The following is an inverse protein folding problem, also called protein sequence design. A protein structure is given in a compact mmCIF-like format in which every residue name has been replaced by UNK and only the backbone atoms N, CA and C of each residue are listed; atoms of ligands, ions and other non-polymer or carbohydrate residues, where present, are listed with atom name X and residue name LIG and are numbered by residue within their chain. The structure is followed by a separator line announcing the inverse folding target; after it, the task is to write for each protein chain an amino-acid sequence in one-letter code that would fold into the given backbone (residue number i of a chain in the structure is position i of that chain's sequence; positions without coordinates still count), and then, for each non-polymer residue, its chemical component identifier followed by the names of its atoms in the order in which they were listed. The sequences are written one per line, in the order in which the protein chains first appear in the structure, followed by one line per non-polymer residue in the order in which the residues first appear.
data_IF_260665021208
#
_entry.id   IF_260665021208
#
_cell.length_a   1.000
_cell.length_b   1.000
_cell.length_c   1.000
_cell.angle_alpha   90.00
_cell.angle_beta   90.00
_cell.angle_gamma   90.00
#
_symmetry.space_group_name_H-M   'P 1'
#
loop_
_entity.id
_entity.type
_entity.pdbx_description
1 polymer ?
#
# COMPACT_ATOMS: atom_id res chain seq x y z
N UNK A 1 9.44 -29.30 25.39
CA UNK A 1 10.17 -27.80 25.58
C UNK A 1 10.92 -27.48 24.27
N UNK A 2 10.63 -26.72 23.08
CA UNK A 2 11.33 -26.61 22.17
C UNK A 2 10.99 -25.10 21.86
N UNK A 3 11.67 -23.93 21.75
CA UNK A 3 11.85 -22.86 21.46
C UNK A 3 11.28 -22.45 20.03
N UNK A 4 9.81 -21.68 20.10
CA UNK A 4 10.00 -21.34 18.81
C UNK A 4 9.39 -19.56 19.09
N UNK A 5 10.08 -18.80 17.96
CA UNK A 5 9.72 -17.70 17.43
C UNK A 5 10.32 -16.26 18.26
N UNK A 6 10.85 -16.14 17.81
CA UNK A 6 11.61 -14.43 18.51
C UNK A 6 11.66 -14.18 16.92
N UNK A 7 11.42 -14.28 15.76
CA UNK A 7 11.20 -13.69 14.47
C UNK A 7 9.43 -13.09 14.42
N UNK A 8 8.90 -13.80 14.75
CA UNK A 8 7.29 -13.49 14.05
C UNK A 8 6.74 -12.34 14.32
N UNK A 9 7.28 -11.42 15.42
CA UNK A 9 7.20 -10.04 16.19
C UNK A 9 7.59 -9.03 15.05
N UNK A 10 8.77 -9.06 14.73
CA UNK A 10 9.34 -7.80 13.96
C UNK A 10 8.48 -7.88 11.94
N UNK A 11 7.83 -9.10 12.07
CA UNK A 11 7.17 -9.21 10.42
C UNK A 11 6.08 -8.12 10.57
N UNK A 12 5.17 -8.91 11.40
CA UNK A 12 4.05 -8.39 11.99
C UNK A 12 3.50 -6.49 12.41
N UNK A 13 5.08 -6.34 12.76
CA UNK A 13 5.48 -4.85 12.70
C UNK A 13 5.37 -4.16 11.47
N UNK A 14 6.55 -4.39 10.68
CA UNK A 14 6.51 -3.66 9.43
C UNK A 14 5.61 -4.35 8.96
N UNK A 15 4.65 -4.76 8.26
CA UNK A 15 3.46 -5.05 7.89
C UNK A 15 2.10 -3.78 8.43
N UNK A 16 2.32 -3.64 9.87
CA UNK A 16 1.38 -3.01 10.48
C UNK A 16 1.83 -1.28 10.57
N UNK A 17 3.06 -1.30 10.78
CA UNK A 17 3.72 0.02 10.34
C UNK A 17 3.15 0.74 8.79
N UNK A 18 3.58 -0.42 7.22
CA UNK A 18 3.15 0.16 6.35
C UNK A 18 1.69 0.14 6.05
N UNK A 19 0.86 -0.89 6.54
CA UNK A 19 -0.56 -0.60 6.65
C UNK A 19 -1.39 1.03 7.47
N UNK A 20 -0.54 1.24 8.41
CA UNK A 20 -0.87 2.61 9.21
C UNK A 20 -0.36 4.16 8.58
N UNK A 21 0.55 3.86 7.99
CA UNK A 21 1.45 4.88 6.52
C UNK A 21 0.53 4.93 5.67
N UNK A 22 0.22 3.71 4.66
CA UNK A 22 -0.83 4.12 3.49
C UNK A 22 -2.11 4.04 3.97
N UNK A 23 -2.49 4.17 5.12
CA UNK A 23 -3.91 4.20 5.65
C UNK A 23 -4.13 6.19 5.85
N UNK A 24 -3.03 6.37 6.05
CA UNK A 24 -3.04 8.20 6.48
C UNK A 24 -2.97 9.19 5.40
N UNK A 25 -2.81 8.31 4.24
CA UNK A 25 -2.88 8.82 3.07
C UNK A 25 -4.19 9.74 2.28
N UNK A 26 -4.14 10.97 2.12
CA UNK A 26 -5.26 11.67 2.39
C UNK A 26 -5.28 11.88 0.67
N UNK A 27 -6.93 11.45 0.18
CA UNK A 27 -7.73 11.59 -1.30
C UNK A 27 -7.41 13.04 -1.29
N UNK A 28 -6.80 13.33 -2.24
CA UNK A 28 -7.03 15.12 -2.33
C UNK A 28 -7.74 15.12 -3.09
N UNK A 29 -9.05 14.62 -3.86
CA UNK A 29 -10.47 15.26 -4.33
C UNK A 29 -11.13 14.97 -3.14
N UNK A 30 -11.04 14.42 -2.01
CA UNK A 30 -12.34 14.03 -1.13
C UNK A 30 -11.98 14.87 0.23
N UNK A 31 -10.68 15.22 0.60
CA UNK A 31 -10.00 15.07 1.71
C UNK A 31 -9.95 14.14 2.86
N UNK A 32 -10.21 12.91 2.36
CA UNK A 32 -10.41 12.00 3.87
C UNK A 32 -9.12 11.00 3.52
N UNK A 33 -9.13 10.45 4.46
CA UNK A 33 -7.82 9.41 4.39
C UNK A 33 -8.33 8.06 3.97
N UNK A 34 -7.49 7.59 3.31
CA UNK A 34 -7.54 6.22 2.66
C UNK A 34 -8.00 4.93 3.98
N UNK A 35 -7.59 5.21 4.72
CA UNK A 35 -8.57 4.53 5.71
C UNK A 35 -9.42 4.37 6.05
N UNK A 36 -10.19 5.81 6.39
CA UNK A 36 -11.67 6.62 6.67
C UNK A 36 -12.54 5.80 5.40
N UNK A 37 -11.88 6.21 4.46
CA UNK A 37 -12.53 5.58 2.94
C UNK A 37 -12.82 3.68 3.23
N UNK A 38 -11.56 3.43 3.91
CA UNK A 38 -11.97 1.79 3.88
C UNK A 38 -11.20 1.83 2.63
N UNK A 39 -10.05 2.50 1.68
CA UNK A 39 -10.10 2.01 0.48
C UNK A 39 -8.15 1.04 0.56
N UNK A 40 -7.68 0.64 1.88
CA UNK A 40 -6.94 0.16 1.83
C UNK A 40 -7.58 -1.07 1.90
N UNK A 41 -7.41 -2.09 1.37
CA UNK A 41 -8.19 -3.89 1.15
C UNK A 41 -6.67 -4.55 1.76
N UNK A 42 -5.01 -4.55 1.53
CA UNK A 42 -4.61 -5.82 1.63
C UNK A 42 -3.25 -4.98 1.73
N UNK A 43 -2.31 -5.42 3.02
CA UNK A 43 -1.17 -5.33 3.20
C UNK A 43 -0.70 -6.45 3.25
N UNK A 44 0.41 -6.94 2.91
CA UNK A 44 0.94 -8.35 3.30
C UNK A 44 2.68 -8.26 2.68
N UNK A 45 3.20 -9.59 3.34
CA UNK A 45 4.25 -9.70 2.78
C UNK A 45 4.36 -10.83 1.47
N UNK A 46 4.86 -11.00 0.13
CA UNK A 46 5.01 -11.76 -0.20
C UNK A 46 6.13 -11.80 -1.33
N UNK A 47 6.75 -13.20 -1.03
CA UNK A 47 8.10 -13.55 -1.90
C UNK A 47 9.71 -12.11 -1.10
N UNK A 48 9.27 -11.50 -0.51
CA UNK A 48 10.62 -11.11 0.27
C UNK A 48 10.21 -9.80 -0.10
N UNK A 49 8.97 -9.36 -0.78
CA UNK A 49 8.30 -7.87 -0.95
C UNK A 49 7.23 -7.44 0.02
N UNK A 50 6.66 -5.94 0.35
CA UNK A 50 5.81 -5.74 0.78
C UNK A 50 4.59 -5.27 -0.19
N UNK A 51 3.73 -5.72 -0.37
CA UNK A 51 2.45 -5.76 -1.39
C UNK A 51 1.50 -5.06 -0.48
N UNK A 52 1.23 -3.63 -1.27
CA UNK A 52 -0.28 -3.15 -0.78
C UNK A 52 -1.61 -2.63 -1.72
N UNK A 53 -2.48 -3.38 -1.51
CA UNK A 53 -3.66 -3.31 -2.38
C UNK A 53 -4.67 -2.39 -1.82
N UNK A 54 -4.99 -1.19 -2.85
CA UNK A 54 -5.86 -0.44 -2.43
C UNK A 54 -7.22 -0.16 -3.51
N UNK A 55 -8.42 0.17 -3.04
CA UNK A 55 -9.12 0.18 -4.13
C UNK A 55 -9.37 2.17 -4.70
N UNK A 56 -9.62 2.16 -5.71
CA UNK A 56 -9.99 3.75 -6.13
C UNK A 56 -10.93 4.00 -5.93
N UNK A 57 -11.26 5.81 -5.11
CA UNK A 57 -12.56 5.84 -5.02
C UNK A 57 -13.29 6.21 -6.24
N UNK A 58 -12.96 6.45 -7.34
CA UNK A 58 -13.87 6.24 -8.66
C UNK A 58 -13.33 5.61 -9.70
N UNK A 59 -13.69 4.62 -10.75
CA UNK A 59 -13.03 4.29 -11.56
C UNK A 59 -12.40 5.24 -13.01
N UNK A 60 -12.50 6.45 -12.84
CA UNK A 60 -12.17 7.23 -13.77
C UNK A 60 -11.46 8.58 -13.19
N UNK A 61 -10.97 8.14 -11.86
CA UNK A 61 -10.64 9.48 -11.24
C UNK A 61 -9.03 9.22 -12.08
N UNK A 62 -8.89 10.73 -12.39
CA UNK A 62 -7.75 11.08 -12.96
C UNK A 62 -6.24 11.28 -12.19
N UNK A 63 -6.47 11.45 -11.15
CA UNK A 63 -5.28 11.57 -10.21
C UNK A 63 -4.47 10.25 -9.20
N UNK A 64 -5.71 8.91 -9.91
CA UNK A 64 -5.92 7.06 -8.98
C UNK A 64 -3.86 7.24 -9.36
N UNK A 65 -3.11 7.23 -10.31
CA UNK A 65 -2.23 7.28 -10.65
C UNK A 65 -1.02 8.37 -9.61
N UNK A 66 -1.47 9.29 -8.98
CA UNK A 66 -0.70 9.92 -8.37
C UNK A 66 -0.93 9.63 -6.71
N UNK A 67 -1.99 9.00 -6.76
CA UNK A 67 -2.88 8.71 -5.21
C UNK A 67 -1.56 7.15 -5.27
N UNK A 68 -1.65 6.31 -5.98
CA UNK A 68 -0.83 5.10 -5.75
C UNK A 68 0.44 5.84 -5.84
N UNK A 69 1.00 6.64 -6.40
CA UNK A 69 2.13 6.86 -6.17
C UNK A 69 2.35 7.32 -4.53
N UNK A 70 1.55 8.35 -4.27
CA UNK A 70 1.90 9.05 -2.48
C UNK A 70 1.10 7.76 -2.17
N UNK A 71 0.79 6.79 -2.12
CA UNK A 71 0.67 5.44 -1.14
C UNK A 71 2.28 4.66 -1.05
N UNK A 72 2.47 4.26 -2.61
CA UNK A 72 4.15 4.05 -2.78
C UNK A 72 5.14 5.11 -1.97
N UNK A 73 4.75 5.97 -1.68
CA UNK A 73 6.21 7.07 -1.15
C UNK A 73 5.78 6.73 0.31
N UNK A 74 4.34 6.54 0.69
CA UNK A 74 4.28 6.37 2.13
C UNK A 74 4.54 5.41 3.20
N UNK A 75 4.29 4.41 2.14
CA UNK A 75 4.97 3.20 2.30
C UNK A 75 6.35 2.91 2.40
N UNK A 76 6.97 3.38 1.87
CA UNK A 76 8.70 3.60 1.53
C UNK A 76 9.19 4.91 2.89
N UNK A 77 8.32 5.62 2.96
CA UNK A 77 8.84 6.63 4.14
C UNK A 77 8.75 5.20 5.59
N UNK A 78 8.07 4.33 5.13
CA UNK A 78 7.51 3.84 6.68
C UNK A 78 8.80 2.56 7.45
N UNK A 79 9.60 2.11 6.12
CA UNK A 79 10.15 0.83 6.47
C UNK A 79 10.98 1.55 5.15
N UNK A 80 12.09 0.99 5.90
CA UNK A 80 13.54 0.95 5.14
C UNK A 80 14.16 -0.13 4.72
N UNK A 81 14.75 -0.40 3.48
CA UNK A 81 15.23 -2.04 2.82
C UNK A 81 14.08 -3.14 2.77
N UNK A 82 13.03 -2.31 2.08
CA UNK A 82 12.17 -3.24 2.02
C UNK A 82 11.27 -3.05 0.57
N UNK A 83 11.46 -3.68 -0.29
CA UNK A 83 10.49 -3.58 -1.95
C UNK A 83 9.16 -3.42 -1.33
N UNK A 84 8.53 -2.63 -2.23
CA UNK A 84 7.45 -2.57 -1.96
C UNK A 84 6.62 -2.25 -3.57
N UNK A 85 5.42 -3.00 -3.44
CA UNK A 85 4.59 -3.28 -4.56
C UNK A 85 3.50 -2.41 -4.41
N UNK A 86 2.73 -2.08 -5.21
CA UNK A 86 1.10 -1.25 -5.25
C UNK A 86 0.91 -1.20 -6.06
N UNK A 87 -0.79 -2.16 -5.93
CA UNK A 87 -1.67 -2.36 -6.76
C UNK A 87 -2.95 -1.39 -6.33
N UNK A 88 -3.19 -0.93 -7.45
CA UNK A 88 -4.63 -0.12 -7.59
C UNK A 88 -5.50 -1.33 -7.94
N UNK A 89 -6.93 -0.96 -7.55
CA UNK A 89 -7.57 -2.19 -8.07
C UNK A 89 -8.88 -0.80 -7.98
N UNK A 90 -9.58 -1.55 -8.93
CA UNK A 90 -11.25 -0.96 -9.79
C UNK A 90 -11.34 0.40 -10.18
N UNK A 91 -9.69 0.23 -11.34
CA UNK A 91 -9.77 1.43 -12.24
C UNK A 91 -9.47 1.20 -13.39
N UNK A 92 -10.09 2.02 -14.58
CA UNK A 92 -10.44 1.25 -15.92
C UNK A 92 -8.85 1.46 -15.97
N UNK A 93 -8.00 1.90 -16.13
CA UNK A 93 -6.26 1.96 -16.32
C UNK A 93 -5.21 1.45 -15.17
N UNK A 94 -6.34 0.39 -14.35
CA UNK A 94 -5.49 -0.53 -13.42
C UNK A 94 -4.53 -0.78 -13.38
N UNK A 95 -4.27 -2.04 -14.61
CA UNK A 95 -2.97 -2.63 -15.18
C UNK A 95 -1.84 -1.56 -15.96
N UNK A 96 -2.12 -0.45 -16.73
CA UNK A 96 -0.98 0.41 -16.55
C UNK A 96 -0.40 1.12 -15.52
N UNK A 97 -1.23 1.80 -14.87
CA UNK A 97 -0.83 2.35 -13.86
C UNK A 97 -0.10 1.37 -12.49
N UNK A 98 -0.86 0.29 -12.62
CA UNK A 98 0.26 -0.65 -11.61
C UNK A 98 1.54 -1.13 -12.08
N UNK A 99 1.85 -0.90 -13.86
CA UNK A 99 3.10 -1.55 -14.25
C UNK A 99 4.08 -0.04 -14.04
N UNK A 100 3.32 1.08 -13.90
CA UNK A 100 4.27 2.12 -13.79
C UNK A 100 4.25 2.47 -12.88
N UNK A 101 4.08 2.00 -11.94
CA UNK A 101 4.21 2.67 -10.58
C UNK A 101 5.05 1.29 -9.61
N UNK A 102 5.31 0.29 -10.08
CA UNK A 102 6.01 -0.95 -9.78
C UNK A 102 7.03 -1.21 -10.78
N UNK A 103 7.27 -0.09 -11.32
CA UNK A 103 8.71 0.12 -12.38
C UNK A 103 9.82 0.45 -11.23
N UNK A 104 9.92 -0.50 -10.55
CA UNK A 104 11.91 -0.15 -9.81
C UNK A 104 12.36 -0.47 -11.10
#
# INVERSE_FOLDING_TARGET
MKPRGSGMSRESDVLSEVKKAVSNVVDPEIGLTLGELNLVKDVRREDGKIVVEFVATTPFCPLAEILALMVKDAANAAVKDEKILVYIRKHINEESINERINRD
#
